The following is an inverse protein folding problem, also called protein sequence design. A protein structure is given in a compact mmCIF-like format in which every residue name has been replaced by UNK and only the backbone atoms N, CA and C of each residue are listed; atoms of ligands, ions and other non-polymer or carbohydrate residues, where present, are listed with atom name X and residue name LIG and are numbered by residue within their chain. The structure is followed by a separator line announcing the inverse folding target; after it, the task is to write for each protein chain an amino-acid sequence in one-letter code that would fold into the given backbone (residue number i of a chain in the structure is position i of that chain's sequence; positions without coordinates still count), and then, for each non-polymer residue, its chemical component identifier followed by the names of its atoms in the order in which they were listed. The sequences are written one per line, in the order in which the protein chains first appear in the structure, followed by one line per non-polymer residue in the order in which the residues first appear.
data_IF_869445273751
#
_entry.id   IF_869445273751
#
_cell.length_a   1.000
_cell.length_b   1.000
_cell.length_c   1.000
_cell.angle_alpha   90.00
_cell.angle_beta   90.00
_cell.angle_gamma   90.00
#
_symmetry.space_group_name_H-M   'P 1'
#
loop_
_entity.id
_entity.type
_entity.pdbx_description
1 polymer ?
#
# COMPACT_ATOMS: atom_id res chain seq x y z
N UNK A 1 9.28 9.78 -17.70
CA UNK A 1 9.15 10.77 -18.70
C UNK A 1 9.44 12.28 -18.32
N UNK A 2 10.03 13.23 -18.54
CA UNK A 2 9.55 14.52 -18.20
C UNK A 2 9.21 15.40 -19.20
N UNK A 3 8.06 16.15 -18.81
CA UNK A 3 7.67 16.93 -19.72
C UNK A 3 8.03 18.19 -19.03
N UNK A 4 7.94 19.34 -20.11
CA UNK A 4 8.67 20.49 -19.82
C UNK A 4 7.19 21.32 -20.08
N UNK A 5 6.25 21.84 -19.19
CA UNK A 5 5.36 22.49 -19.15
C UNK A 5 5.45 24.21 -20.18
N UNK A 6 5.23 24.75 -20.44
CA UNK A 6 4.83 26.70 -21.40
C UNK A 6 5.19 27.39 -20.06
N UNK A 7 4.95 26.84 -19.23
CA UNK A 7 5.32 27.61 -17.68
C UNK A 7 6.42 27.38 -17.23
N UNK A 8 7.25 26.91 -17.84
CA UNK A 8 8.50 26.81 -18.19
C UNK A 8 9.41 25.56 -16.88
N UNK A 9 8.41 25.19 -16.29
CA UNK A 9 8.71 23.90 -15.06
C UNK A 9 8.61 23.09 -15.63
N UNK A 10 9.58 22.20 -15.07
CA UNK A 10 9.26 20.34 -15.14
C UNK A 10 8.62 19.63 -14.70
N UNK A 11 7.68 18.65 -15.33
CA UNK A 11 6.70 17.50 -14.63
C UNK A 11 7.28 16.29 -15.16
N UNK A 12 7.65 15.93 -14.20
CA UNK A 12 7.80 14.22 -14.27
C UNK A 12 6.68 13.48 -13.92
N UNK A 13 6.69 12.32 -15.05
CA UNK A 13 5.63 11.36 -15.17
C UNK A 13 6.47 10.14 -15.45
N UNK A 14 5.71 8.64 -14.44
CA UNK A 14 6.10 7.40 -15.24
C UNK A 14 5.14 7.31 -15.81
N UNK A 15 5.33 6.21 -17.08
CA UNK A 15 4.38 5.55 -17.78
C UNK A 15 4.14 3.88 -17.38
N UNK A 16 2.92 3.96 -17.02
CA UNK A 16 2.42 2.79 -16.55
C UNK A 16 1.94 1.47 -17.75
N UNK A 17 2.29 0.67 -18.01
CA UNK A 17 2.08 0.42 -19.22
C UNK A 17 1.13 -1.30 -18.28
N UNK A 18 0.43 -2.03 -19.25
CA UNK A 18 -0.63 -3.02 -18.81
C UNK A 18 -1.14 -2.91 -17.57
N UNK A 19 -1.47 -1.33 -16.52
CA UNK A 19 -2.13 -0.95 -16.03
C UNK A 19 -3.34 -0.12 -15.99
N UNK A 20 -4.23 -0.44 -15.35
CA UNK A 20 -5.57 0.95 -15.42
C UNK A 20 -5.45 1.83 -14.13
N UNK A 21 -4.89 2.88 -14.85
CA UNK A 21 -4.76 3.71 -13.66
C UNK A 21 -5.85 5.18 -13.22
N UNK A 22 -7.05 3.86 -13.92
CA UNK A 22 -8.53 4.71 -13.53
C UNK A 22 -8.66 4.72 -11.84
N UNK A 23 -8.39 3.34 -11.28
CA UNK A 23 -8.53 3.57 -9.83
C UNK A 23 -7.65 4.48 -8.65
N UNK A 24 -6.53 4.71 -9.47
CA UNK A 24 -5.55 5.40 -8.50
C UNK A 24 -6.31 6.93 -8.84
N UNK A 25 -6.88 7.23 -10.16
CA UNK A 25 -7.53 8.40 -10.07
C UNK A 25 -8.63 9.07 -9.26
N UNK A 26 -9.64 7.95 -9.13
CA UNK A 26 -10.45 7.52 -8.21
C UNK A 26 -10.05 7.90 -6.86
N UNK A 27 -9.11 7.19 -6.55
CA UNK A 27 -8.41 7.00 -5.17
C UNK A 27 -7.89 8.95 -4.91
N UNK A 28 -7.28 9.35 -6.25
CA UNK A 28 -6.56 10.43 -5.72
C UNK A 28 -7.95 11.70 -5.50
N UNK A 29 -9.08 11.11 -6.40
CA UNK A 29 -10.46 12.30 -6.09
C UNK A 29 -11.01 12.33 -4.35
N UNK A 30 -11.00 11.06 -4.23
CA UNK A 30 -11.67 10.46 -2.61
C UNK A 30 -10.89 11.50 -1.58
N UNK A 31 -8.96 11.24 -2.19
CA UNK A 31 -8.14 11.83 -1.14
C UNK A 31 -8.14 13.39 -1.55
N UNK A 32 -8.76 13.96 -2.53
CA UNK A 32 -9.37 15.38 -2.66
C UNK A 32 -10.42 15.73 -1.76
N UNK A 33 -11.43 14.85 -1.42
CA UNK A 33 -12.34 14.97 -0.95
C UNK A 33 -11.61 15.41 0.84
N UNK A 34 -11.40 14.27 1.03
CA UNK A 34 -10.52 13.62 2.85
C UNK A 34 -9.77 15.34 2.82
N UNK A 35 -8.78 15.39 2.06
CA UNK A 35 -8.47 16.95 2.42
C UNK A 35 -9.17 18.02 2.64
N UNK A 36 -10.30 18.51 1.83
CA UNK A 36 -11.72 19.13 2.19
C UNK A 36 -11.93 18.84 3.19
N UNK A 37 -12.17 17.80 3.86
CA UNK A 37 -12.95 17.53 4.71
C UNK A 37 -11.95 17.91 6.12
N UNK A 38 -10.73 17.18 6.15
CA UNK A 38 -9.93 17.51 7.29
C UNK A 38 -9.57 18.95 6.93
N UNK A 39 -9.24 20.26 5.93
CA UNK A 39 -8.97 21.50 5.91
C UNK A 39 -10.64 22.05 6.89
N UNK A 40 -11.68 22.03 6.61
CA UNK A 40 -12.90 22.33 7.37
C UNK A 40 -12.64 22.30 8.66
N UNK A 41 -12.38 21.19 9.13
CA UNK A 41 -12.19 20.82 10.89
C UNK A 41 -11.03 21.48 11.59
N UNK A 42 -11.99 22.38 12.70
CA UNK A 42 -10.87 23.03 13.34
C UNK A 42 -9.39 22.46 13.92
N UNK A 43 -9.87 21.09 14.49
CA UNK A 43 -8.43 20.41 15.30
C UNK A 43 -7.80 19.80 14.23
N UNK A 44 -8.25 19.19 12.91
CA UNK A 44 -7.36 18.87 12.13
C UNK A 44 -6.77 19.98 10.96
N UNK A 45 -7.12 20.92 10.44
CA UNK A 45 -6.58 22.13 10.30
C UNK A 45 -5.07 22.79 11.02
N UNK A 46 -5.41 22.69 12.34
CA UNK A 46 -4.43 23.07 13.32
C UNK A 46 -3.32 22.59 13.37
N UNK A 47 -3.28 21.08 13.25
CA UNK A 47 -2.52 19.98 13.18
C UNK A 47 -1.74 19.45 11.68
N UNK A 48 -2.33 20.26 10.61
CA UNK A 48 -2.00 20.82 9.05
C UNK A 48 -1.94 18.80 8.59
N UNK A 49 -3.44 18.31 8.99
CA UNK A 49 -3.51 16.99 8.31
C UNK A 49 -3.60 17.20 7.02
N UNK A 50 -3.10 16.32 6.29
CA UNK A 50 -3.24 16.25 4.84
C UNK A 50 -2.37 15.02 4.44
N UNK A 51 -3.58 14.52 3.24
CA UNK A 51 -2.99 13.38 2.38
C UNK A 51 -2.39 13.63 1.23
N UNK A 52 -0.61 13.36 1.01
CA UNK A 52 0.03 13.77 -0.20
C UNK A 52 -0.74 13.33 -1.09
N UNK A 53 -1.32 13.72 -2.28
CA UNK A 53 -1.91 13.57 -3.81
C UNK A 53 -0.77 13.95 -4.61
N UNK A 54 -0.77 12.89 -5.86
CA UNK A 54 -0.63 12.77 -6.65
C UNK A 54 -0.97 13.02 -8.17
N UNK A 55 -0.85 13.29 -9.47
CA UNK A 55 -1.65 13.52 -10.61
C UNK A 55 -1.48 11.68 -11.11
N UNK A 56 -2.84 11.31 -11.49
CA UNK A 56 -3.10 10.16 -12.13
C UNK A 56 -4.09 10.18 -13.45
N UNK A 57 -3.33 10.17 -14.44
CA UNK A 57 -4.19 10.18 -16.06
C UNK A 57 -4.18 9.12 -16.79
N UNK A 58 -5.01 8.58 -16.78
CA UNK A 58 -5.72 7.39 -17.92
C UNK A 58 -5.12 7.69 -19.10
N UNK A 59 -4.86 6.60 -19.79
CA UNK A 59 -4.68 7.36 -21.21
C UNK A 59 -5.21 5.98 -21.91
N UNK A 60 -5.47 4.92 -21.72
CA UNK A 60 -5.93 3.53 -21.85
C UNK A 60 -6.67 3.05 -21.09
N UNK A 61 -7.44 2.36 -21.13
CA UNK A 61 -7.87 1.01 -20.54
C UNK A 61 -6.27 0.19 -20.32
N UNK A 62 -5.01 0.24 -20.52
CA UNK A 62 -4.68 -0.48 -20.21
C UNK A 62 -2.72 0.15 -19.66
N UNK A 63 -3.28 2.07 -19.86
CA UNK A 63 -2.05 2.12 -19.66
C UNK A 63 -2.55 3.95 -18.92
N UNK A 64 -1.61 4.62 -18.11
CA UNK A 64 -1.81 5.94 -17.71
C UNK A 64 -0.37 6.40 -17.30
N UNK A 65 -0.62 7.65 -16.96
CA UNK A 65 0.64 8.63 -16.71
C UNK A 65 0.59 8.48 -14.83
N UNK A 66 1.37 8.38 -14.23
CA UNK A 66 1.79 8.99 -12.82
C UNK A 66 2.43 9.85 -12.51
N UNK A 67 2.44 11.09 -11.99
CA UNK A 67 3.11 12.16 -11.71
C UNK A 67 3.84 11.35 -10.34
N UNK A 68 4.66 11.67 -10.91
CA UNK A 68 6.25 11.58 -9.94
C UNK A 68 6.33 12.24 -9.07
N UNK A 69 6.01 11.97 -7.70
CA UNK A 69 6.68 12.28 -6.26
C UNK A 69 7.63 12.57 -6.22
N UNK A 70 8.23 13.73 -6.77
CA UNK A 70 9.44 14.25 -6.20
C UNK A 70 9.77 14.59 -4.81
N UNK A 71 11.37 14.61 -4.20
CA UNK A 71 12.14 14.55 -3.31
C UNK A 71 11.43 13.73 -2.26
N UNK A 72 11.11 12.16 -2.89
CA UNK A 72 11.00 10.94 -2.09
C UNK A 72 11.97 9.63 -2.46
N UNK A 73 12.14 9.01 -1.28
CA UNK A 73 12.32 7.88 -1.35
C UNK A 73 11.64 6.90 -0.87
N UNK A 74 11.33 5.52 -1.41
CA UNK A 74 10.97 4.63 -0.70
C UNK A 74 11.50 4.07 0.20
N UNK A 75 10.66 3.49 1.26
CA UNK A 75 11.09 3.25 3.33
C UNK A 75 12.11 2.02 2.78
N UNK A 76 11.48 0.98 1.72
CA UNK A 76 12.44 0.04 1.15
C UNK A 76 14.32 0.40 0.55
N UNK A 77 14.49 1.32 -0.13
CA UNK A 77 15.28 2.24 -0.51
C UNK A 77 16.28 2.76 0.72
N UNK A 78 15.43 3.46 1.45
CA UNK A 78 15.99 4.41 3.05
C UNK A 78 16.86 3.27 3.58
N UNK A 79 16.06 1.75 3.93
CA UNK A 79 15.94 0.77 4.92
C UNK A 79 17.56 0.46 4.09
N UNK A 80 17.63 0.00 2.81
CA UNK A 80 18.77 -0.60 1.81
C UNK A 80 19.77 0.30 2.62
N UNK A 81 19.90 1.57 2.02
CA UNK A 81 20.81 2.53 1.78
C UNK A 81 21.77 2.37 3.45
N UNK A 82 20.96 2.61 4.65
CA UNK A 82 20.89 2.71 5.95
C UNK A 82 21.85 1.35 6.29
N UNK A 83 21.66 0.31 6.03
CA UNK A 83 21.87 -0.75 5.81
C UNK A 83 23.08 -0.96 5.41
N UNK A 84 23.34 -0.98 4.50
CA UNK A 84 24.91 -1.09 3.64
C UNK A 84 25.72 -0.47 3.96
N UNK A 85 25.26 1.11 4.44
CA UNK A 85 26.19 1.81 4.71
C UNK A 85 26.87 1.62 6.78
N UNK A 86 26.71 0.61 7.38
CA UNK A 86 26.51 0.39 8.42
C UNK A 86 27.42 -1.18 8.40
N UNK A 87 27.15 -1.97 7.16
CA UNK A 87 27.55 -3.30 7.05
C UNK A 87 26.36 -4.22 7.51
N UNK A 88 25.13 -3.75 7.74
CA UNK A 88 23.99 -4.43 8.57
C UNK A 88 23.67 -5.50 7.13
N UNK A 89 23.08 -6.63 7.21
CA UNK A 89 22.43 -7.41 6.61
C UNK A 89 21.06 -7.00 5.77
N UNK A 90 20.63 -6.88 4.56
CA UNK A 90 19.54 -6.37 4.30
C UNK A 90 17.88 -7.39 5.54
N UNK A 91 18.65 -8.34 5.09
CA UNK A 91 17.55 -9.43 5.37
C UNK A 91 17.72 -10.22 6.52
N UNK A 92 18.85 -9.60 8.15
CA UNK A 92 19.13 -10.24 9.42
C UNK A 92 17.50 -10.79 9.51
N UNK A 93 17.18 -10.16 10.35
CA UNK A 93 15.89 -10.60 10.36
C UNK A 93 15.33 -11.84 10.06
N UNK A 94 15.22 -11.93 8.74
CA UNK A 94 14.80 -13.64 7.86
C UNK A 94 15.80 -14.36 8.00
N UNK A 95 17.03 -14.28 7.95
CA UNK A 95 18.23 -15.14 8.62
C UNK A 95 17.99 -15.87 9.81
N UNK A 96 17.74 -14.79 10.91
CA UNK A 96 17.63 -15.07 12.80
C UNK A 96 16.48 -16.10 11.73
N UNK A 97 15.45 -15.77 11.67
CA UNK A 97 14.03 -16.51 11.73
C UNK A 97 14.64 -17.99 11.20
N UNK A 98 14.90 -18.17 9.98
CA UNK A 98 15.37 -19.33 8.98
C UNK A 98 16.35 -20.25 10.07
N UNK A 99 17.51 -19.64 11.00
CA UNK A 99 18.26 -20.08 11.70
C UNK A 99 17.69 -21.25 13.28
N UNK A 100 16.64 -20.16 13.53
CA UNK A 100 15.84 -21.03 14.19
C UNK A 100 15.11 -22.28 14.00
N UNK A 101 14.10 -21.64 12.22
CA UNK A 101 13.31 -22.40 11.81
C UNK A 101 13.73 -22.76 10.20
N UNK A 102 14.56 -23.33 9.65
CA UNK A 102 14.51 -23.52 8.34
C UNK A 102 13.26 -23.50 7.36
N UNK A 103 12.17 -24.15 7.82
CA UNK A 103 10.94 -23.77 7.26
C UNK A 103 10.10 -23.82 8.00
N UNK A 104 10.32 -22.16 7.55
CA UNK A 104 9.15 -21.43 8.40
C UNK A 104 7.58 -21.63 8.13
N UNK A 105 7.67 -21.79 6.39
CA UNK A 105 6.17 -21.42 5.79
C UNK A 105 5.01 -22.86 6.54
N UNK A 106 5.86 -24.06 7.01
CA UNK A 106 5.29 -25.06 7.36
C UNK A 106 4.93 -24.85 8.65
N UNK A 107 5.05 -24.02 9.62
CA UNK A 107 5.13 -23.91 10.90
C UNK A 107 3.34 -23.63 11.26
N UNK A 108 2.78 -23.99 12.49
CA UNK A 108 1.46 -23.13 13.02
C UNK A 108 1.92 -22.03 13.15
N UNK A 109 0.57 -21.67 13.21
CA UNK A 109 0.61 -19.90 14.08
C UNK A 109 1.27 -19.78 15.12
N UNK A 110 1.17 -20.75 16.43
CA UNK A 110 2.36 -20.08 17.33
C UNK A 110 4.00 -20.60 17.33
N UNK A 111 4.01 -21.28 16.40
CA UNK A 111 5.72 -21.43 15.93
C UNK A 111 5.96 -20.49 15.29
N UNK A 112 5.26 -19.96 14.59
CA UNK A 112 5.43 -18.79 14.00
C UNK A 112 5.64 -17.66 14.33
N UNK A 113 4.53 -17.52 15.67
CA UNK A 113 4.46 -16.22 16.52
C UNK A 113 6.12 -16.32 17.01
N UNK A 114 6.32 -17.64 18.10
CA UNK A 114 7.89 -17.91 18.70
C UNK A 114 8.94 -17.42 18.32
N UNK A 115 9.46 -18.03 16.43
CA UNK A 115 10.24 -18.00 15.82
C UNK A 115 10.29 -16.07 15.38
N UNK A 116 9.08 -15.44 15.24
CA UNK A 116 9.11 -14.15 14.36
C UNK A 116 9.55 -13.41 15.58
N UNK A 117 9.06 -13.65 17.20
CA UNK A 117 9.26 -12.42 18.03
C UNK A 117 11.00 -13.02 18.40
N UNK A 118 11.49 -14.05 18.61
CA UNK A 118 12.85 -14.48 18.78
C UNK A 118 13.82 -13.10 17.60
N UNK A 119 13.51 -13.35 16.67
CA UNK A 119 14.02 -12.69 15.51
C UNK A 119 13.47 -11.30 15.81
N UNK A 120 12.53 -10.53 16.16
CA UNK A 120 12.30 -8.86 17.04
C UNK A 120 13.13 -8.28 17.90
N UNK A 121 13.22 -9.54 19.12
CA UNK A 121 13.92 -9.40 20.19
C UNK A 121 15.52 -9.71 19.73
N UNK A 122 16.24 -10.24 18.70
CA UNK A 122 17.38 -10.61 18.52
C UNK A 122 17.61 -9.08 17.83
N UNK A 123 16.71 -8.48 16.99
CA UNK A 123 17.41 -6.81 16.78
C UNK A 123 16.51 -5.80 16.68
N UNK A 124 17.56 -4.54 16.76
CA UNK A 124 16.28 -3.38 17.10
C UNK A 124 15.47 -2.40 16.33
N UNK A 125 15.21 -2.67 15.31
CA UNK A 125 14.02 -1.89 14.80
C UNK A 125 14.32 -0.80 14.79
N UNK A 126 15.34 -0.12 14.97
CA UNK A 126 15.19 1.73 15.22
C UNK A 126 16.20 2.37 13.98
N UNK A 127 16.10 1.31 12.94
CA UNK A 127 17.16 1.84 11.43
C UNK A 127 16.04 3.13 10.82
N UNK A 128 14.77 3.13 10.79
CA UNK A 128 14.11 4.63 10.55
C UNK A 128 14.11 5.50 11.72
N UNK A 129 14.35 5.74 12.68
CA UNK A 129 14.47 6.33 13.53
C UNK A 129 15.71 6.90 12.83
N UNK A 130 17.16 6.15 13.01
CA UNK A 130 18.17 6.81 12.60
C UNK A 130 18.37 7.21 11.38
N UNK A 131 17.24 7.15 10.33
CA UNK A 131 17.16 7.44 8.95
C UNK A 131 17.02 8.97 9.02
N UNK A 132 15.97 9.11 9.95
CA UNK A 132 15.23 10.42 10.34
C UNK A 132 15.86 11.58 10.43
N UNK A 133 16.79 10.87 11.51
CA UNK A 133 17.94 11.97 12.51
C UNK A 133 18.85 12.37 11.31
N UNK A 134 19.60 11.20 10.60
CA UNK A 134 20.72 11.16 9.62
C UNK A 134 20.46 11.93 8.54
N UNK A 135 19.42 12.22 7.99
CA UNK A 135 18.70 12.80 6.78
C UNK A 135 18.61 14.03 7.45
N UNK A 136 18.22 14.73 8.46
CA UNK A 136 17.83 15.88 9.08
C UNK A 136 19.23 17.01 9.07
N UNK A 137 18.64 18.57 8.54
CA UNK A 137 20.09 18.97 8.81
C UNK A 137 19.97 19.70 9.93
N UNK A 138 19.18 19.76 11.24
CA UNK A 138 19.06 20.16 12.34
C UNK A 138 18.01 19.43 12.91
N UNK A 139 18.38 19.82 14.52
CA UNK A 139 17.34 18.72 15.81
C UNK A 139 15.78 19.16 15.67
N UNK A 140 15.56 20.82 15.15
CA UNK A 140 14.51 21.17 15.04
C UNK A 140 13.78 20.38 13.86
N UNK A 141 14.56 20.59 12.71
CA UNK A 141 13.84 20.11 11.32
C UNK A 141 13.58 18.31 11.65
N UNK A 142 14.78 18.00 12.41
CA UNK A 142 14.22 16.50 12.98
C UNK A 142 13.10 16.19 13.78
N UNK A 143 12.71 16.86 14.34
CA UNK A 143 11.59 16.79 14.97
C UNK A 143 9.92 17.40 14.59
N UNK A 144 10.08 18.60 13.53
CA UNK A 144 9.54 18.66 12.42
C UNK A 144 9.09 17.59 11.66
N UNK A 145 10.08 16.94 10.83
CA UNK A 145 9.37 16.13 9.93
C UNK A 145 9.28 15.04 10.42
N UNK A 146 9.32 14.63 11.82
CA UNK A 146 9.33 13.88 12.41
C UNK A 146 7.67 13.27 13.10
N UNK A 147 7.31 14.57 13.56
CA UNK A 147 5.94 15.24 13.99
C UNK A 147 4.39 14.96 12.12
N UNK A 148 5.58 15.47 11.19
CA UNK A 148 5.14 15.22 9.97
C UNK A 148 4.85 13.87 9.89
N UNK A 149 5.45 13.17 9.57
CA UNK A 149 5.37 11.44 9.79
C UNK A 149 4.38 10.75 10.82
N UNK A 150 4.74 11.48 11.60
CA UNK A 150 3.90 10.54 12.72
C UNK A 150 2.20 10.86 11.83
N UNK A 151 2.09 12.25 12.23
CA UNK A 151 0.90 12.53 11.47
C UNK A 151 0.36 11.92 10.39
N UNK A 152 0.98 12.04 8.99
CA UNK A 152 0.64 11.39 7.88
C UNK A 152 0.66 9.94 7.78
N UNK A 153 1.16 9.57 8.54
CA UNK A 153 0.77 8.38 9.13
C UNK A 153 -0.42 7.70 9.34
N UNK A 154 -0.90 8.60 10.44
CA UNK A 154 -2.04 8.07 10.96
C UNK A 154 -3.60 8.87 9.91
N UNK A 155 -2.87 9.27 9.43
CA UNK A 155 -4.29 9.87 8.09
C UNK A 155 -4.35 8.77 7.43
N UNK A 156 -3.22 8.24 6.74
CA UNK A 156 -3.02 7.57 5.98
C UNK A 156 -3.61 5.93 6.35
N UNK A 157 -3.33 5.72 7.50
CA UNK A 157 -3.80 4.03 8.15
C UNK A 157 -5.12 4.59 8.36
N UNK A 158 -6.01 5.40 8.65
CA UNK A 158 -7.57 5.76 8.98
C UNK A 158 -8.31 5.79 7.81
N UNK A 159 -7.74 6.21 6.61
CA UNK A 159 -7.87 6.35 5.58
C UNK A 159 -7.96 5.18 4.70
N UNK A 160 -6.25 4.41 4.53
CA UNK A 160 -6.45 3.30 3.50
C UNK A 160 -7.31 2.50 4.47
N UNK A 161 -7.54 2.65 5.93
CA UNK A 161 -8.51 1.18 6.28
C UNK A 161 -9.97 1.44 5.66
N UNK A 162 -10.48 2.47 6.02
CA UNK A 162 -11.62 2.44 5.36
C UNK A 162 -12.24 2.14 3.74
N UNK A 163 -10.71 2.81 3.02
CA UNK A 163 -10.64 2.48 1.39
C UNK A 163 -10.88 1.16 1.23
N UNK A 164 -9.81 -0.16 2.59
CA UNK A 164 -9.56 -1.44 1.83
C UNK A 164 -8.48 -1.38 1.54
N UNK A 165 -7.41 -0.80 1.95
CA UNK A 165 -6.01 -0.47 1.19
C UNK A 165 -4.84 -1.30 1.37
N UNK A 166 -4.72 -2.47 0.67
CA UNK A 166 -3.70 -4.08 0.84
C UNK A 166 -2.54 -3.69 -0.39
N UNK A 167 -1.34 -4.69 0.05
CA UNK A 167 -0.32 -4.77 -0.40
C UNK A 167 0.56 -3.59 -0.24
N UNK A 168 1.08 -3.09 1.58
CA UNK A 168 1.42 -2.10 1.78
C UNK A 168 2.85 -2.80 2.22
N UNK A 169 3.40 -3.08 1.26
CA UNK A 169 4.80 -3.35 1.87
C UNK A 169 5.51 -2.38 1.31
N UNK A 170 7.16 -2.39 1.75
CA UNK A 170 8.00 -0.78 2.05
C UNK A 170 8.18 -0.45 0.73
N UNK A 171 8.03 -0.99 -0.16
CA UNK A 171 8.49 -0.23 -1.34
C UNK A 171 7.41 0.62 -2.23
N UNK A 172 6.06 0.53 -1.23
CA UNK A 172 4.71 1.19 -1.73
C UNK A 172 4.93 2.47 -0.61
N UNK A 173 5.69 2.15 0.03
CA UNK A 173 5.71 3.24 0.83
C UNK A 173 6.63 5.03 1.12
N UNK A 174 6.22 6.01 0.39
CA UNK A 174 7.67 6.66 -0.20
C UNK A 174 7.42 7.90 1.20
N UNK A 175 8.79 8.46 1.39
CA UNK A 175 8.91 9.24 2.76
C UNK A 175 9.28 10.36 2.15
N UNK A 176 9.05 11.38 1.86
CA UNK A 176 9.36 13.17 1.46
C UNK A 176 11.05 13.42 2.38
N UNK A 177 11.94 13.55 1.59
CA UNK A 177 13.29 13.89 2.42
C UNK A 177 13.33 15.36 3.23
N UNK A 178 12.33 16.17 2.57
CA UNK A 178 12.20 17.45 2.65
C UNK A 178 11.42 17.49 4.16
N UNK A 179 9.73 17.25 4.03
CA UNK A 179 9.08 17.55 5.29
C UNK A 179 8.18 15.91 5.81
N UNK A 180 9.13 15.01 5.73
CA UNK A 180 8.60 13.91 6.39
C UNK A 180 7.80 13.17 6.19
N UNK A 181 6.68 13.64 5.59
CA UNK A 181 5.36 13.05 5.06
C UNK A 181 5.82 11.48 4.61
N UNK A 182 4.95 10.87 4.95
CA UNK A 182 4.30 9.69 4.10
C UNK A 182 3.82 9.71 3.01
N UNK A 183 4.15 9.24 1.56
CA UNK A 183 3.11 8.63 0.45
C UNK A 183 2.85 7.55 0.52
N UNK A 184 1.95 6.97 0.14
CA UNK A 184 1.52 6.00 0.08
C UNK A 184 1.42 5.62 -1.96
N UNK A 185 2.03 4.60 -2.22
CA UNK A 185 1.79 4.74 -4.00
C UNK A 185 0.94 3.40 -4.34
N UNK A 186 0.84 3.08 -5.65
CA UNK A 186 -0.25 1.76 -5.94
C UNK A 186 -1.11 1.75 -5.40
N UNK A 187 -1.95 1.92 -5.91
CA UNK A 187 -3.70 1.57 -5.34
C UNK A 187 -4.05 0.75 -6.21
N UNK A 188 -3.45 -0.59 -6.64
CA UNK A 188 -4.22 -1.68 -7.06
C UNK A 188 -5.21 -2.39 -6.09
N UNK A 189 -4.51 -2.73 -5.06
CA UNK A 189 -4.89 -3.55 -4.34
C UNK A 189 -6.21 -2.44 -2.90
N UNK A 190 -7.60 -2.31 -3.28
CA UNK A 190 -8.59 -1.80 -2.94
C UNK A 190 -9.24 -2.24 -2.20
N UNK A 191 -10.29 -2.23 -1.30
CA UNK A 191 -11.35 -3.02 -1.04
C UNK A 191 -11.45 -4.19 -0.43
N UNK A 192 -10.09 -4.35 0.22
CA UNK A 192 -9.76 -5.74 1.13
C UNK A 192 -9.34 -6.88 0.29
N UNK A 193 -9.46 -6.39 -1.07
CA UNK A 193 -8.53 -7.63 -2.06
C UNK A 193 -7.44 -8.47 -1.08
N UNK A 194 -6.17 -7.95 -0.98
CA UNK A 194 -5.43 -8.44 -0.38
C UNK A 194 -5.48 -9.26 1.10
N UNK A 195 -6.69 -8.99 1.73
CA UNK A 195 -7.41 -9.91 2.74
C UNK A 195 -7.84 -11.35 2.52
N UNK A 196 -8.55 -11.05 1.41
CA UNK A 196 -9.40 -12.41 0.39
C UNK A 196 -8.08 -13.14 -0.46
N UNK A 197 -7.12 -13.04 -0.48
CA UNK A 197 -6.13 -13.79 -1.42
C UNK A 197 -6.05 -14.91 -0.65
N UNK A 198 -5.95 -16.02 -2.04
CA UNK A 198 -5.49 -17.40 -1.43
C UNK A 198 -4.15 -17.78 -0.74
N UNK A 199 -3.40 -17.06 -1.43
CA UNK A 199 -2.14 -16.57 -0.60
C UNK A 199 -1.29 -15.90 -0.26
N UNK A 200 -1.31 -16.36 1.24
CA UNK A 200 -0.39 -15.39 2.14
C UNK A 200 -1.80 -13.89 2.17
N UNK A 201 -3.05 -13.91 2.59
CA UNK A 201 -3.63 -12.96 2.87
C UNK A 201 -3.15 -12.23 4.30
N UNK A 202 -3.27 -10.83 3.74
CA UNK A 202 -3.44 -10.02 4.81
C UNK A 202 -4.57 -9.94 5.92
N UNK A 203 -3.66 -10.03 7.10
CA UNK A 203 -4.35 -9.92 8.62
C UNK A 203 -4.44 -8.48 9.43
N UNK A 204 -4.32 -7.54 8.64
CA UNK A 204 -3.58 -6.59 9.46
C UNK A 204 -4.56 -4.94 8.74
N UNK A 205 -5.44 -4.27 9.27
CA UNK A 205 -5.67 -3.03 8.81
C UNK A 205 -5.32 -1.99 7.95
N UNK A 206 -3.90 -2.16 8.24
CA UNK A 206 -2.61 -1.13 7.93
C UNK A 206 -1.48 -1.31 8.32
N UNK A 207 0.04 -1.62 7.82
CA UNK A 207 1.01 -1.53 8.17
C UNK A 207 1.35 -0.41 9.02
N UNK A 208 0.97 -1.13 10.68
CA UNK A 208 1.81 0.00 11.55
C UNK A 208 2.89 -1.23 12.62
N UNK A 209 4.19 -1.97 12.16
CA UNK A 209 5.30 -2.27 11.77
C UNK A 209 6.28 -1.67 13.21
N UNK A 210 6.84 -2.57 13.83
CA UNK A 210 7.45 -1.97 15.05
C UNK A 210 8.59 -0.78 14.70
N UNK A 211 9.31 -1.09 13.42
CA UNK A 211 10.13 0.37 12.82
C UNK A 211 9.46 1.30 12.10
N UNK A 212 8.45 1.26 11.90
CA UNK A 212 7.32 2.62 11.64
C UNK A 212 7.24 2.73 13.32
N UNK A 213 6.54 1.90 14.45
CA UNK A 213 6.22 2.48 15.32
C UNK A 213 7.16 3.61 16.27
N UNK A 214 8.83 2.51 16.23
CA UNK A 214 10.15 3.69 16.85
C UNK A 214 10.83 4.65 16.30
N UNK A 215 10.44 4.85 15.00
CA UNK A 215 10.62 6.17 14.16
C UNK A 215 9.73 7.56 14.69
N UNK A 216 8.65 7.12 15.26
CA UNK A 216 7.52 8.21 15.89
C UNK A 216 8.31 8.82 17.08
N UNK A 217 7.41 9.73 18.03
CA UNK A 217 7.66 10.40 19.16
C UNK A 217 7.80 9.03 20.40
N UNK A 218 8.40 10.19 21.49
CA UNK A 218 8.50 8.92 22.69
C UNK A 218 7.51 8.41 23.29
N UNK A 219 6.31 8.12 22.80
CA UNK A 219 4.79 7.86 23.27
C UNK A 219 4.60 6.94 22.63
N UNK A 220 5.11 6.66 21.35
CA UNK A 220 4.72 5.40 20.37
C UNK A 220 3.56 5.59 19.47
N UNK A 221 2.98 5.11 19.36
CA UNK A 221 1.31 4.81 19.27
C UNK A 221 0.54 5.61 20.27
N UNK A 222 0.93 5.97 21.63
CA UNK A 222 -0.17 6.12 22.56
C UNK A 222 -0.26 7.90 22.48
N UNK A 223 0.55 8.82 21.33
CA UNK A 223 1.18 10.30 21.72
C UNK A 223 0.23 10.69 20.09
N UNK A 224 1.37 11.67 19.48
CA UNK A 224 0.30 12.03 18.38
C UNK A 224 -0.12 11.18 17.13
N UNK A 225 -0.08 9.91 17.11
CA UNK A 225 -0.60 9.18 16.30
C UNK A 225 -1.50 8.60 16.86
N UNK A 226 -2.25 8.35 17.25
CA UNK A 226 -3.28 8.56 18.39
C UNK A 226 -4.13 8.79 18.46
N UNK A 227 -4.10 9.59 18.58
CA UNK A 227 -4.96 11.09 18.40
C UNK A 227 -5.20 11.48 17.37
N UNK A 228 -4.38 11.75 16.39
CA UNK A 228 -4.54 11.98 14.59
C UNK A 228 -5.14 11.09 14.34
N UNK A 229 -5.24 9.46 14.81
CA UNK A 229 -6.38 8.59 14.41
C UNK A 229 -7.90 8.67 14.60
N UNK A 230 -7.69 9.32 15.95
CA UNK A 230 -8.99 9.65 16.41
C UNK A 230 -9.93 10.56 15.53
N UNK A 231 -9.42 11.97 15.65
CA UNK A 231 -9.46 12.57 14.94
C UNK A 231 -9.84 12.93 13.13
N UNK A 232 -9.15 11.73 12.83
CA UNK A 232 -9.35 11.75 11.13
C UNK A 232 -10.53 10.58 11.17
N UNK A 233 -10.85 9.39 11.90
CA UNK A 233 -11.58 8.60 11.82
C UNK A 233 -13.32 9.44 12.14
N UNK A 234 -12.99 10.18 13.12
CA UNK A 234 -14.16 11.01 13.81
C UNK A 234 -14.56 11.86 12.30
N UNK A 235 -13.81 12.80 11.96
CA UNK A 235 -14.26 13.44 10.77
C UNK A 235 -14.56 12.37 9.72
N UNK A 236 -13.91 11.28 9.17
CA UNK A 236 -14.51 10.57 8.41
C UNK A 236 -15.72 9.92 8.76
N UNK A 237 -16.27 9.50 9.83
CA UNK A 237 -17.26 8.93 10.18
C UNK A 237 -18.63 10.05 10.31
N UNK A 238 -18.46 11.28 10.94
CA UNK A 238 -19.10 12.64 10.43
C UNK A 238 -19.73 13.00 8.66
N UNK A 239 -18.96 12.92 8.31
CA UNK A 239 -19.28 13.36 6.95
C UNK A 239 -19.40 11.78 5.79
N UNK A 240 -19.87 10.30 6.27
CA UNK A 240 -19.84 9.30 6.38
C UNK A 240 -20.71 9.51 4.45
N UNK A 241 -21.84 10.19 4.44
CA UNK A 241 -22.64 10.31 3.26
C UNK A 241 -21.80 11.07 2.17
N UNK A 242 -20.75 11.54 2.68
CA UNK A 242 -20.12 12.13 0.93
C UNK A 242 -19.22 11.29 0.90
N UNK A 243 -18.69 10.57 1.61
CA UNK A 243 -17.53 9.73 1.32
C UNK A 243 -18.15 7.83 0.61
N UNK A 244 -19.50 8.20 0.77
CA UNK A 244 -20.19 7.38 0.23
C UNK A 244 -20.68 7.32 -0.80
N UNK A 245 -20.93 8.52 -1.08
CA UNK A 245 -21.69 9.26 -2.45
C UNK A 245 -20.27 8.92 -3.54
N UNK A 246 -19.35 9.33 -2.91
CA UNK A 246 -17.98 9.35 -4.25
C UNK A 246 -17.69 7.84 -4.40
N UNK A 247 -17.68 6.85 -3.21
CA UNK A 247 -17.09 5.54 -3.71
C UNK A 247 -18.38 5.00 -3.82
N UNK A 248 -19.51 5.01 -4.23
CA UNK A 248 -20.64 4.38 -4.87
C UNK A 248 -20.77 4.79 -6.29
N UNK A 249 -20.56 5.85 -6.69
CA UNK A 249 -19.90 6.31 -8.06
C UNK A 249 -18.97 6.12 -8.58
N UNK A 250 -18.01 5.13 -7.90
CA UNK A 250 -16.54 4.64 -8.14
C UNK A 250 -17.17 3.30 -8.57
N UNK A 251 -17.63 2.76 -7.64
CA UNK A 251 -18.15 1.34 -7.61
C UNK A 251 -18.92 1.05 -8.38
N UNK A 252 -19.72 1.84 -9.04
CA UNK A 252 -20.60 1.62 -10.32
C UNK A 252 -20.29 1.81 -11.40
N UNK A 253 -18.89 2.60 -11.47
CA UNK A 253 -18.70 2.70 -12.72
C UNK A 253 -18.38 1.58 -13.82
N UNK A 254 -18.83 1.21 -14.70
CA UNK A 254 -18.96 -0.47 -15.31
C UNK A 254 -17.50 -0.48 -16.17
N UNK A 255 -16.63 0.68 -16.31
CA UNK A 255 -15.48 0.65 -17.14
C UNK A 255 -14.44 0.00 -16.00
N UNK A 256 -14.50 0.29 -14.75
CA UNK A 256 -13.27 -0.24 -13.37
C UNK A 256 -13.25 -1.23 -12.37
N UNK A 257 -14.64 -1.86 -13.10
CA UNK A 257 -15.56 -3.33 -11.78
C UNK A 257 -14.99 -4.55 -12.70
N UNK A 258 -13.92 -4.46 -13.15
CA UNK A 258 -13.14 -5.74 -13.98
C UNK A 258 -12.58 -6.00 -12.67
N UNK A 259 -11.86 -5.60 -11.89
CA UNK A 259 -10.44 -6.29 -10.87
C UNK A 259 -11.76 -6.61 -9.94
N UNK A 260 -12.47 -6.20 -9.30
CA UNK A 260 -13.48 -7.29 -8.85
C UNK A 260 -14.41 -8.37 -9.02
N UNK A 261 -13.89 -8.65 -10.55
CA UNK A 261 -14.45 -9.71 -10.78
C UNK A 261 -13.52 -10.85 -11.04
N UNK A 262 -12.08 -10.19 -11.77
CA UNK A 262 -11.11 -11.51 -12.21
C UNK A 262 -9.90 -10.88 -12.19
N UNK A 263 -9.13 -11.46 -11.55
CA UNK A 263 -7.78 -11.92 -11.68
C UNK A 263 -7.24 -12.77 -10.24
N UNK A 264 -7.35 -14.55 -10.59
CA UNK A 264 -6.48 -15.09 -10.58
C UNK A 264 -4.93 -14.33 -10.31
N UNK A 265 -4.14 -13.72 -9.58
CA UNK A 265 -3.09 -13.37 -10.33
C UNK A 265 -2.52 -14.42 -10.95
N UNK A 266 -1.89 -13.47 -11.82
CA UNK A 266 -0.96 -13.99 -12.69
C UNK A 266 0.47 -14.63 -11.70
N UNK A 267 0.77 -16.01 -11.93
CA UNK A 267 1.89 -16.25 -11.10
C UNK A 267 2.58 -15.42 -11.06
N UNK A 268 3.27 -14.76 -9.71
CA UNK A 268 4.28 -13.35 -10.28
C UNK A 268 5.69 -14.29 -10.83
N UNK A 269 6.67 -14.31 -11.86
CA UNK A 269 7.90 -14.72 -11.62
C UNK A 269 8.68 -15.15 -10.79
N UNK A 270 8.44 -16.27 -9.77
CA UNK A 270 9.39 -15.93 -9.09
C UNK A 270 10.91 -15.64 -8.84
N UNK A 271 11.00 -15.14 -8.43
CA UNK A 271 12.59 -14.78 -8.39
C UNK A 271 13.39 -15.82 -7.65
N UNK A 272 13.71 -17.13 -8.85
CA UNK A 272 14.57 -17.77 -8.78
C UNK A 272 16.09 -17.51 -8.48
N UNK A 273 16.44 -17.39 -7.16
CA UNK A 273 17.61 -17.56 -6.55
C UNK A 273 18.63 -17.70 -8.22
N UNK A 274 19.51 -16.93 -8.43
CA UNK A 274 20.56 -17.30 -9.36
C UNK A 274 21.60 -17.81 -8.14
N UNK A 275 21.80 -18.81 -7.20
CA UNK A 275 23.04 -19.33 -7.20
C UNK A 275 23.98 -19.17 -8.10
N UNK A 276 24.87 -18.15 -8.16
CA UNK A 276 26.34 -18.72 -9.14
C UNK A 276 26.93 -19.31 -8.13
N UNK A 277 27.01 -20.52 -8.08
CA UNK A 277 28.06 -21.66 -8.34
C UNK A 277 28.97 -21.83 -9.35
N UNK A 278 30.03 -21.64 -9.83
CA UNK A 278 30.29 -21.33 -11.14
C UNK A 278 31.08 -23.12 -11.07
N UNK A 279 30.82 -23.71 -12.45
CA UNK A 279 31.82 -24.55 -12.76
C UNK A 279 31.24 -24.92 -14.39
N UNK A 280 32.88 -24.88 -14.67
CA UNK A 280 32.48 -24.90 -16.42
C UNK A 280 32.38 -26.59 -17.03
N UNK A 281 31.53 -26.49 -17.92
CA UNK A 281 31.78 -27.73 -19.27
C UNK A 281 31.22 -26.84 -19.98
N UNK A 282 32.03 -27.44 -21.43
CA UNK A 282 32.38 -27.08 -22.95
C UNK A 282 31.66 -27.91 -23.73
N UNK A 283 31.34 -27.52 -25.07
CA UNK A 283 30.68 -28.74 -25.78
C UNK A 283 29.19 -29.22 -25.65
N UNK A 284 28.05 -29.18 -26.79
CA UNK A 284 28.77 -29.43 -28.11
C UNK A 284 26.95 -28.77 -28.82
N UNK A 285 26.96 -28.64 -30.71
CA UNK A 285 26.74 -27.75 -31.33
C UNK A 285 25.46 -27.43 -31.99
N UNK A 286 25.00 -26.52 -32.48
CA UNK A 286 24.11 -25.92 -33.54
C UNK A 286 23.80 -26.45 -34.46
N UNK A 287 22.35 -26.86 -35.05
CA UNK A 287 21.35 -27.05 -35.93
C UNK A 287 20.39 -26.57 -36.42
N UNK A 288 19.92 -25.70 -37.87
CA UNK A 288 19.52 -24.02 -37.20
C UNK A 288 17.84 -25.34 -38.37
N UNK A 289 16.90 -24.21 -37.44
CA UNK A 289 15.25 -24.34 -37.90
C UNK A 289 14.67 -23.46 -38.31
N UNK A 290 13.90 -22.73 -39.28
CA UNK A 290 12.60 -22.32 -39.52
C UNK A 290 12.22 -21.58 -38.97
N UNK A 291 12.94 -20.25 -39.33
CA UNK A 291 11.97 -18.88 -38.61
C UNK A 291 10.73 -18.46 -39.47
N UNK A 292 9.05 -18.65 -39.30
CA UNK A 292 8.18 -18.18 -39.90
C UNK A 292 7.25 -18.03 -38.90
N UNK A 293 7.38 -16.85 -38.31
CA UNK A 293 6.35 -16.16 -37.11
C UNK A 293 6.01 -14.40 -38.06
N UNK A 294 4.77 -14.68 -38.96
CA UNK A 294 4.43 -13.17 -39.38
C UNK A 294 4.61 -12.42 -38.32
N UNK A 295 4.74 -10.57 -38.10
CA UNK A 295 4.03 -9.96 -37.46
C UNK A 295 3.13 -9.76 -37.91
N UNK A 296 1.82 -9.22 -37.08
CA UNK A 296 0.53 -8.29 -37.92
C UNK A 296 1.20 -6.74 -37.99
N UNK A 297 0.77 -6.25 -38.90
CA UNK A 297 0.88 -4.91 -39.43
C UNK A 297 -0.45 -3.87 -38.45
N UNK A 298 0.15 -2.86 -38.30
CA UNK A 298 -0.17 -1.72 -37.63
C UNK A 298 -1.47 -0.99 -38.44
N UNK A 299 -2.29 -1.30 -39.39
CA UNK A 299 -3.19 -1.12 -40.39
C UNK A 299 -4.24 -1.54 -40.77
N UNK A 300 -5.12 -1.88 -39.15
CA UNK A 300 -6.31 -2.76 -39.90
C UNK A 300 -7.14 -1.81 -38.66
N UNK A 301 -7.84 -1.12 -38.79
CA UNK A 301 -9.24 0.29 -38.29
C UNK A 301 -10.32 0.06 -39.27
N UNK A 302 -11.09 -0.83 -38.43
CA UNK A 302 -12.25 -1.01 -38.89
C UNK A 302 -13.50 -1.24 -37.91
N UNK A 303 -13.82 -0.71 -36.70
CA UNK A 303 -15.38 -0.24 -37.21
C UNK A 303 -15.93 -1.48 -36.36
N UNK A 304 -16.86 -1.73 -35.25
CA UNK A 304 -17.86 -1.34 -35.05
C UNK A 304 -17.75 -3.46 -34.44
N UNK A 305 -17.48 -4.17 -33.61
CA UNK A 305 -18.30 -4.89 -32.79
C UNK A 305 -18.60 -4.30 -31.49
N UNK A 306 -19.95 -4.20 -31.53
CA UNK A 306 -20.60 -3.54 -30.50
C UNK A 306 -21.74 -4.77 -30.36
N UNK A 307 -21.47 -5.69 -30.00
CA UNK A 307 -22.48 -7.01 -29.52
C UNK A 307 -21.87 -8.29 -29.23
N UNK A 308 -20.82 -8.32 -27.43
CA UNK A 308 -21.46 -9.34 -26.57
C UNK A 308 -21.64 -8.72 -25.19
N UNK A 309 -23.00 -8.16 -25.40
CA UNK A 309 -23.06 -7.61 -23.84
C UNK A 309 -22.21 -8.97 -22.36
N UNK A 310 -21.83 -8.62 -21.43
CA UNK A 310 -21.06 -9.28 -20.35
C UNK A 310 -22.78 -10.44 -20.39
N UNK A 311 -22.76 -11.37 -19.39
CA UNK A 311 -24.21 -11.98 -19.46
C UNK A 311 -24.18 -11.27 -18.38
N UNK A 312 -25.94 -11.52 -18.22
CA UNK A 312 -27.00 -10.82 -17.18
C UNK A 312 -25.89 -11.23 -16.03
N UNK A 313 -26.12 -12.94 -15.73
CA UNK A 313 -25.32 -13.40 -14.73
C UNK A 313 -24.12 -12.72 -14.06
N UNK A 314 -23.49 -12.41 -15.03
CA UNK A 314 -21.94 -11.55 -14.39
C UNK A 314 -22.05 -10.85 -14.29
N UNK A 315 -22.59 -9.61 -14.52
CA UNK A 315 -23.32 -8.29 -13.87
C UNK A 315 -23.99 -8.78 -12.87
N UNK A 316 -24.55 -9.16 -12.49
CA UNK A 316 -25.75 -9.67 -11.43
C UNK A 316 -24.70 -10.32 -10.13
N UNK A 317 -23.77 -10.64 -10.32
CA UNK A 317 -22.68 -11.28 -9.32
C UNK A 317 -21.59 -9.71 -8.98
N UNK A 318 -21.52 -9.15 -10.30
CA UNK A 318 -20.39 -8.02 -10.29
C UNK A 318 -21.05 -6.69 -9.12
N UNK A 319 -22.43 -6.65 -9.41
CA UNK A 319 -23.26 -5.77 -8.83
C UNK A 319 -23.47 -6.40 -6.95
N UNK A 320 -23.45 -7.81 -7.09
CA UNK A 320 -23.88 -8.35 -5.81
C UNK A 320 -22.58 -7.59 -5.14
N UNK A 321 -21.32 -8.04 -5.68
CA UNK A 321 -19.66 -7.69 -4.84
C UNK A 321 -19.95 -6.26 -4.78
N UNK A 322 -20.09 -5.50 -5.64
CA UNK A 322 -20.25 -3.88 -5.67
C UNK A 322 -21.03 -3.61 -3.98
N UNK A 323 -22.23 -4.38 -4.15
CA UNK A 323 -23.20 -3.49 -2.68
C UNK A 323 -22.40 -4.20 -1.56
N UNK A 324 -21.54 -5.40 -1.57
CA UNK A 324 -21.02 -6.24 -0.40
C UNK A 324 -20.14 -5.31 -0.20
N UNK A 325 -18.90 -5.01 -0.92
CA UNK A 325 -17.76 -3.71 -0.45
C UNK A 325 -18.33 -2.38 -0.42
N UNK A 326 -19.22 -1.79 -0.11
CA UNK A 326 -20.08 -0.61 -0.50
C UNK A 326 -20.16 -0.81 1.46
N UNK A 327 -21.27 -2.20 1.42
CA UNK A 327 -21.41 -2.38 2.90
C UNK A 327 -20.84 -2.60 3.77
N UNK A 328 -19.84 -3.05 3.52
CA UNK A 328 -18.47 -3.15 4.50
C UNK A 328 -17.40 -1.64 4.51
N UNK A 329 -17.51 -0.83 3.41
CA UNK A 329 -17.25 0.02 3.48
C UNK A 329 -18.03 1.16 4.82
N UNK A 330 -19.44 0.79 4.98
CA UNK A 330 -20.42 1.48 5.48
C UNK A 330 -20.29 1.09 6.76
N UNK A 331 -19.87 -0.21 6.92
CA UNK A 331 -19.92 -1.15 8.43
C UNK A 331 -18.69 -0.46 8.89
N UNK A 332 -17.61 0.03 8.30
CA UNK A 332 -16.25 0.79 8.59
C UNK A 332 -16.72 2.00 9.55
N UNK A 333 -17.12 2.73 8.69
CA UNK A 333 -17.75 4.30 8.42
C UNK A 333 -18.96 4.60 9.86
N UNK A 334 -19.22 3.36 10.53
CA UNK A 334 -20.76 3.23 11.59
C UNK A 334 -19.92 2.40 12.76
N UNK A 335 -18.39 2.05 12.67
CA UNK A 335 -17.73 1.61 14.07
C UNK A 335 -18.85 -0.21 13.41
N UNK A 336 -19.29 -0.64 13.48
CA UNK A 336 -20.21 -1.88 12.97
C UNK A 336 -18.93 -3.26 12.38
N UNK A 337 -18.32 -2.69 12.08
CA UNK A 337 -17.47 -3.39 11.27
C UNK A 337 -17.11 -4.88 11.79
N UNK A 338 -16.44 -4.86 13.35
CA UNK A 338 -15.84 -6.42 14.22
C UNK A 338 -17.13 -6.87 14.42
N UNK A 339 -18.29 -6.25 14.64
CA UNK A 339 -19.44 -7.01 15.11
C UNK A 339 -21.02 -6.72 14.70
N UNK A 340 -21.59 -7.20 14.18
CA UNK A 340 -22.53 -6.52 13.38
C UNK A 340 -23.49 -5.61 14.22
N UNK A 341 -24.22 -5.95 15.58
CA UNK A 341 -24.46 -5.75 16.51
C UNK A 341 -24.48 -4.63 17.68
N UNK A 342 -23.04 -4.70 17.04
CA UNK A 342 -22.50 -3.72 18.02
C UNK A 342 -21.49 -2.55 17.47
N UNK A 343 -22.39 -1.24 17.58
CA UNK A 343 -21.61 -0.13 17.26
C UNK A 343 -20.54 0.44 18.23
N UNK A 344 -19.44 0.59 17.83
CA UNK A 344 -18.25 1.05 18.28
C UNK A 344 -18.11 2.63 18.40
N UNK A 345 -17.75 3.41 19.36
CA UNK A 345 -17.48 5.02 19.06
C UNK A 345 -16.15 4.99 18.63
N UNK A 346 -15.43 5.77 18.02
CA UNK A 346 -14.48 6.57 17.51
C UNK A 346 -13.45 5.48 18.39
N UNK A 347 -13.11 6.13 19.62
CA UNK A 347 -12.02 5.78 20.48
C UNK A 347 -11.54 3.85 20.35
N UNK A 348 -12.50 3.35 20.69
CA UNK A 348 -12.75 2.14 20.94
C UNK A 348 -12.69 1.35 19.24
N UNK A 349 -13.09 1.96 17.96
CA UNK A 349 -12.94 1.23 16.80
C UNK A 349 -11.33 1.66 16.64
N UNK A 350 -10.92 2.95 16.73
CA UNK A 350 -9.48 3.10 16.57
C UNK A 350 -8.31 1.99 17.35
N UNK A 351 -8.25 2.05 18.73
CA UNK A 351 -7.90 1.56 19.65
C UNK A 351 -8.01 -0.16 19.31
N UNK A 352 -9.09 -0.80 18.47
CA UNK A 352 -9.23 -2.22 18.22
C UNK A 352 -8.62 -2.38 16.84
N UNK A 353 -8.47 -1.51 16.21
CA UNK A 353 -7.75 -1.22 15.00
C UNK A 353 -6.35 -1.42 15.22
N UNK A 354 -5.87 -0.62 16.42
CA UNK A 354 -4.44 -0.42 16.86
C UNK A 354 -3.71 -1.66 17.27
N UNK A 355 -4.90 -2.17 17.95
CA UNK A 355 -3.82 -4.02 18.47
C UNK A 355 -4.34 -5.01 17.27
N UNK A 356 -5.52 -4.86 16.12
CA UNK A 356 -4.91 -5.86 14.96
C UNK A 356 -3.88 -5.35 14.01
N UNK A 357 -3.68 -4.21 13.95
CA UNK A 357 -2.38 -3.45 13.25
C UNK A 357 -0.94 -3.81 13.68
N UNK A 358 -0.74 -4.04 15.33
CA UNK A 358 0.58 -4.80 16.25
C UNK A 358 0.36 -5.91 16.34
N UNK A 359 -0.53 -6.45 15.95
CA UNK A 359 -0.81 -8.14 16.65
C UNK A 359 0.73 -8.95 15.88
N UNK A 360 1.19 -9.87 16.59
CA UNK A 360 2.53 -10.41 15.98
C UNK A 360 1.91 -11.54 15.54
N UNK A 361 0.70 -12.16 15.64
CA UNK A 361 0.05 -13.05 15.31
C UNK A 361 -0.31 -12.80 13.79
N UNK A 362 -1.11 -11.54 13.56
CA UNK A 362 -1.67 -10.78 12.16
C UNK A 362 0.18 -10.53 11.23
N UNK A 363 0.72 -10.42 11.85
CA UNK A 363 1.85 -10.08 11.31
C UNK A 363 2.99 -10.91 10.42
N UNK A 364 3.39 -12.17 11.55
CA UNK A 364 3.87 -13.34 11.22
C UNK A 364 3.37 -14.33 10.16
N UNK A 365 1.99 -13.81 9.46
CA UNK A 365 1.37 -14.80 8.90
C UNK A 365 1.48 -13.93 7.15
N UNK A 366 2.20 -12.85 7.14
CA UNK A 366 2.89 -12.55 6.07
C UNK A 366 3.98 -12.35 5.34
N UNK A 367 3.71 -12.58 3.85
CA UNK A 367 4.75 -12.86 2.66
C UNK A 367 5.90 -12.23 3.44
N UNK A 368 7.28 -12.67 2.75
CA UNK A 368 8.34 -12.50 2.94
C UNK A 368 8.52 -10.53 2.59
N UNK A 369 8.27 -10.58 1.50
CA UNK A 369 8.33 -9.47 0.51
C UNK A 369 7.86 -8.23 1.28
N UNK A 370 6.47 -8.55 2.08
CA UNK A 370 5.73 -7.64 3.09
C UNK A 370 6.75 -6.80 4.06
N UNK A 371 7.64 -7.75 4.76
CA UNK A 371 8.52 -7.33 5.41
C UNK A 371 7.82 -6.69 6.54
N UNK A 372 7.24 -7.99 7.41
CA UNK A 372 6.25 -7.36 8.42
C UNK A 372 7.53 -7.22 9.90
N UNK A 373 8.24 -7.66 9.79
CA UNK A 373 9.58 -7.57 10.93
C UNK A 373 10.57 -6.53 10.85
N UNK A 374 10.29 -5.42 10.06
CA UNK A 374 10.88 -4.25 9.59
C UNK A 374 10.33 -3.09 10.95
#
# INVERSE_FOLDING_TARGET
MIVKGSDGNSYMYALKGHEDIRQDERVMQLFGLVNTLLEKDSECFKRHLTIQRFPAIPLSQNSGLIGWVTNTDTLHALIKEYRESRRILLNIEHRIMLQMAPDYESLTLMQKVEVFGYAMDNTTGKDLYRVLWLKSKSSEAWLERRTNYTRSLGVMSMVGYILGLGDRHPSNLLLDRITGKIVHIDFGDCFEVAMHREKYPERVPFRLTRMLTFAMEVSNIEGSYHITCEAVMRVLRENKESLMAVLEAFIHDPLINWRLGARESPAQPSFADRRQSGELDLDHPLQPGNFTRRRPSILDGGILDAQQGIPNEAREVQNARALQVLGRVREKLTGRDFKPHEELNVSDQVDKLLVQATSVENLCQHYIGWCSFW
#
